data_IF_927418298925
#
_entry.id   IF_927418298925
#
_cell.length_a   1.000
_cell.length_b   1.000
_cell.length_c   1.000
_cell.angle_alpha   90.00
_cell.angle_beta   90.00
_cell.angle_gamma   90.00
#
_symmetry.space_group_name_H-M   'P 1'
#
loop_
_entity.id
_entity.type
_entity.pdbx_description
1 polymer ?
#
# COMPACT_ATOMS: atom_id res chain seq x y z
N UNK A 1 -12.75 15.58 -6.86
CA UNK A 1 -12.76 14.16 -6.28
C UNK A 1 -11.34 13.49 -6.80
N UNK A 2 -10.48 13.37 -5.44
CA UNK A 2 -9.11 12.27 -5.45
C UNK A 2 -9.69 11.29 -6.12
N UNK A 3 -8.49 11.20 -7.07
CA UNK A 3 -8.21 9.46 -8.06
C UNK A 3 -8.13 8.36 -6.96
N UNK A 4 -8.85 7.24 -7.23
CA UNK A 4 -8.98 6.39 -5.89
C UNK A 4 -8.19 5.39 -7.18
N UNK A 5 -7.06 4.53 -6.55
CA UNK A 5 -6.54 3.25 -6.78
C UNK A 5 -7.21 2.12 -6.71
N UNK A 6 -6.72 1.03 -6.64
CA UNK A 6 -7.17 -0.60 -6.61
C UNK A 6 -5.72 -1.73 -6.20
N UNK A 7 -5.50 -2.11 -5.48
CA UNK A 7 -4.51 -2.71 -5.19
C UNK A 7 -4.75 -4.09 -5.99
N UNK A 8 -3.77 -4.41 -7.03
CA UNK A 8 -3.85 -5.36 -8.30
C UNK A 8 -3.80 -6.74 -7.27
N UNK A 9 -3.11 -6.99 -6.22
CA UNK A 9 -2.55 -7.87 -5.17
C UNK A 9 -4.02 -8.70 -5.32
N UNK A 10 -4.99 -7.62 -4.75
CA UNK A 10 -6.16 -8.09 -4.54
C UNK A 10 -6.74 -8.88 -5.23
N UNK A 11 -6.17 -9.23 -6.68
CA UNK A 11 -7.02 -9.72 -7.50
C UNK A 11 -6.12 -10.86 -8.15
N UNK A 12 -5.41 -11.56 -7.34
CA UNK A 12 -3.84 -11.92 -7.91
C UNK A 12 -4.45 -13.08 -8.57
N UNK A 13 -5.84 -13.56 -8.36
CA UNK A 13 -6.32 -15.44 -8.51
C UNK A 13 -7.38 -14.81 -9.72
N UNK A 14 -7.34 -13.63 -10.08
CA UNK A 14 -8.78 -13.49 -11.55
C UNK A 14 -7.62 -13.21 -12.32
N UNK A 15 -7.77 -13.30 -13.35
CA UNK A 15 -7.23 -13.23 -14.97
C UNK A 15 -6.34 -11.79 -15.14
N UNK A 16 -5.78 -11.19 -15.23
CA UNK A 16 -5.25 -9.72 -15.41
C UNK A 16 -6.05 -8.69 -16.13
N UNK A 17 -6.40 -9.21 -17.62
CA UNK A 17 -7.30 -8.43 -18.61
C UNK A 17 -8.83 -8.54 -17.78
N UNK A 18 -9.64 -9.46 -16.81
CA UNK A 18 -10.99 -9.53 -16.19
C UNK A 18 -10.61 -8.51 -15.06
N UNK A 19 -9.47 -8.98 -14.54
CA UNK A 19 -9.58 -7.91 -13.04
C UNK A 19 -9.35 -6.68 -13.16
N UNK A 20 -8.95 -6.28 -14.08
CA UNK A 20 -8.88 -4.74 -14.72
C UNK A 20 -10.30 -4.23 -15.56
N UNK A 21 -10.83 -5.21 -16.18
CA UNK A 21 -12.54 -4.79 -16.45
C UNK A 21 -13.73 -4.78 -14.87
N UNK A 22 -13.60 -5.40 -14.12
CA UNK A 22 -14.24 -5.28 -12.38
C UNK A 22 -13.58 -3.98 -11.98
N UNK A 23 -12.51 -3.60 -11.78
CA UNK A 23 -11.77 -2.58 -11.91
C UNK A 23 -12.41 -1.36 -11.79
N UNK A 24 -12.31 -0.87 -13.59
CA UNK A 24 -12.76 0.35 -14.19
C UNK A 24 -14.24 0.23 -14.10
N UNK A 25 -14.76 -0.94 -14.33
CA UNK A 25 -16.87 -1.10 -13.95
C UNK A 25 -17.10 -0.69 -13.13
N UNK A 26 -15.96 -0.61 -12.05
CA UNK A 26 -16.62 0.07 -10.25
C UNK A 26 -16.24 0.97 -9.98
N UNK A 27 -15.48 1.79 -11.04
CA UNK A 27 -15.55 3.11 -10.98
C UNK A 27 -14.45 3.95 -10.51
N UNK A 28 -13.00 2.81 -10.41
CA UNK A 28 -11.53 2.95 -10.07
C UNK A 28 -11.10 4.00 -11.01
N UNK A 29 -10.12 4.77 -10.97
CA UNK A 29 -9.20 5.70 -12.36
C UNK A 29 -7.80 5.01 -12.32
N UNK A 30 -7.17 4.06 -11.00
CA UNK A 30 -6.27 3.54 -11.19
C UNK A 30 -6.00 2.72 -10.58
N UNK A 31 -4.72 1.98 -10.69
CA UNK A 31 -4.18 0.84 -9.89
C UNK A 31 -2.72 1.09 -9.24
N UNK A 32 -2.80 -0.23 -8.25
CA UNK A 32 -1.23 -0.25 -7.84
C UNK A 32 -0.60 -1.58 -8.54
N UNK A 33 0.48 -2.07 -9.25
CA UNK A 33 0.90 -2.99 -9.51
C UNK A 33 2.33 -3.55 -9.03
N UNK A 34 2.01 -4.98 -8.64
CA UNK A 34 2.95 -5.37 -8.33
C UNK A 34 3.84 -6.32 -9.26
N UNK A 35 4.73 -7.49 -8.49
CA UNK A 35 5.93 -7.65 -9.53
C UNK A 35 4.97 -8.97 -10.51
N UNK A 36 4.13 -9.44 -10.49
CA UNK A 36 3.17 -10.39 -11.63
C UNK A 36 2.71 -9.54 -12.65
N UNK A 37 2.23 -8.11 -12.12
CA UNK A 37 1.69 -7.34 -13.23
C UNK A 37 2.82 -6.98 -14.36
N UNK A 38 4.23 -6.75 -13.67
CA UNK A 38 5.21 -5.90 -14.54
C UNK A 38 5.70 -6.96 -15.36
N UNK A 39 5.78 -7.68 -15.36
CA UNK A 39 6.45 -8.93 -15.88
C UNK A 39 6.62 -8.55 -17.07
N UNK A 40 5.42 -8.15 -18.55
CA UNK A 40 5.37 -8.09 -19.50
C UNK A 40 4.67 -6.12 -19.26
N UNK A 41 5.63 -5.59 -19.42
CA UNK A 41 5.41 -3.73 -19.89
C UNK A 41 3.91 -3.76 -20.72
N UNK A 42 4.63 -3.85 -22.01
CA UNK A 42 3.98 -3.55 -22.95
C UNK A 42 2.35 -3.94 -23.36
N UNK A 43 2.19 -5.61 -22.55
CA UNK A 43 0.87 -5.93 -22.42
C UNK A 43 0.44 -5.37 -21.43
N UNK A 44 0.74 -4.92 -20.24
CA UNK A 44 0.07 -4.05 -18.85
C UNK A 44 -0.35 -2.80 -19.12
N UNK A 45 0.14 -2.00 -19.96
CA UNK A 45 -0.21 -0.76 -20.63
C UNK A 45 -1.00 -0.95 -21.09
N UNK A 46 -1.24 -2.01 -22.58
CA UNK A 46 -1.97 -1.74 -23.08
C UNK A 46 -3.24 -2.12 -22.58
N UNK A 47 -3.06 -3.21 -22.04
CA UNK A 47 -4.48 -3.72 -20.60
C UNK A 47 -5.23 -2.63 -19.85
N UNK A 48 -3.77 -1.61 -19.11
CA UNK A 48 -4.73 -0.39 -18.83
C UNK A 48 -5.69 0.55 -19.44
N UNK A 49 -4.98 0.44 -20.67
CA UNK A 49 -5.34 1.69 -21.69
C UNK A 49 -6.65 1.04 -21.99
N UNK A 50 -6.93 -0.04 -22.50
CA UNK A 50 -7.93 -0.67 -23.18
C UNK A 50 -9.63 -0.31 -21.71
N UNK A 51 -9.30 -0.01 -20.63
CA UNK A 51 -9.71 -0.19 -19.33
C UNK A 51 -9.83 1.38 -18.77
N UNK A 52 -8.99 2.59 -19.50
CA UNK A 52 -8.96 3.65 -19.37
C UNK A 52 -8.37 3.92 -17.65
N UNK A 53 -7.65 3.15 -17.45
CA UNK A 53 -7.07 2.83 -15.99
C UNK A 53 -5.65 3.60 -16.06
N UNK A 54 -5.33 4.11 -14.98
CA UNK A 54 -3.70 4.44 -14.57
C UNK A 54 -2.87 3.22 -14.15
N UNK A 55 -1.86 3.23 -13.81
CA UNK A 55 -0.77 2.92 -13.28
C UNK A 55 -0.24 3.99 -12.10
N UNK A 56 -0.45 3.82 -11.09
CA UNK A 56 -0.55 4.98 -10.10
C UNK A 56 1.06 4.73 -9.24
N UNK A 57 1.11 3.90 -8.60
CA UNK A 57 2.27 3.13 -7.95
C UNK A 57 2.60 1.64 -8.28
N UNK A 58 3.76 1.65 -7.97
CA UNK A 58 4.88 -0.29 -8.17
C UNK A 58 4.86 -0.48 -6.54
N UNK A 59 4.53 -1.83 -6.29
CA UNK A 59 5.18 -2.40 -5.14
C UNK A 59 6.16 -3.39 -5.82
N UNK A 60 7.46 -3.05 -5.47
CA UNK A 60 8.77 -3.45 -5.71
C UNK A 60 9.86 -3.67 -4.50
N UNK A 61 10.04 -5.46 -4.59
CA UNK A 61 10.35 -5.82 -3.83
C UNK A 61 11.73 -5.73 -2.70
N UNK A 62 12.29 -5.72 -2.08
CA UNK A 62 13.41 -5.71 -1.39
C UNK A 62 14.72 -6.25 -1.56
N UNK A 63 14.79 -7.61 -2.71
CA UNK A 63 15.18 -8.18 -3.42
C UNK A 63 15.20 -8.02 -4.63
N UNK A 64 14.42 -7.24 -5.74
CA UNK A 64 14.65 -7.00 -6.92
C UNK A 64 15.51 -5.13 -6.59
N UNK A 65 15.12 -4.55 -5.74
CA UNK A 65 15.44 -3.15 -5.34
C UNK A 65 17.12 -3.27 -5.56
N UNK A 66 17.53 -4.25 -4.58
CA UNK A 66 18.80 -4.82 -3.95
C UNK A 66 19.58 -5.44 -5.46
N UNK A 67 18.96 -6.14 -6.08
CA UNK A 67 19.01 -7.01 -7.33
C UNK A 67 19.32 -5.96 -8.91
N UNK A 68 18.76 -5.01 -8.86
CA UNK A 68 18.59 -3.48 -9.93
C UNK A 68 17.92 -2.41 -9.94
N UNK A 69 18.03 -2.09 -9.29
CA UNK A 69 16.99 -0.36 -8.60
C UNK A 69 16.88 0.24 -10.21
N UNK A 70 18.06 0.05 -11.15
CA UNK A 70 17.65 0.67 -12.40
C UNK A 70 16.20 -0.04 -13.11
N UNK A 71 16.20 -1.29 -13.03
CA UNK A 71 14.90 -1.65 -13.39
C UNK A 71 13.71 -0.89 -13.01
N UNK A 72 13.64 -0.82 -11.84
CA UNK A 72 12.39 -0.45 -11.09
C UNK A 72 12.17 0.92 -11.36
N UNK A 73 13.19 1.82 -11.67
CA UNK A 73 13.21 2.97 -12.38
C UNK A 73 12.37 3.05 -13.77
N UNK A 74 13.49 2.18 -14.57
CA UNK A 74 12.74 1.84 -16.08
C UNK A 74 11.48 1.46 -16.34
N UNK A 75 10.91 0.41 -14.98
CA UNK A 75 9.35 -0.08 -14.75
C UNK A 75 8.96 1.44 -15.07
N UNK A 76 8.69 2.71 -13.67
CA UNK A 76 8.19 3.37 -13.13
C UNK A 76 8.12 4.58 -14.28
N UNK A 77 9.22 4.81 -15.05
CA UNK A 77 9.36 5.35 -15.96
C UNK A 77 8.39 4.93 -17.34
N UNK A 78 8.04 3.67 -17.69
CA UNK A 78 7.28 3.33 -18.63
C UNK A 78 5.94 3.29 -18.58
N UNK A 79 5.45 3.13 -17.14
CA UNK A 79 4.33 3.20 -16.31
C UNK A 79 3.69 4.80 -16.19
N UNK A 80 4.78 5.52 -16.51
CA UNK A 80 4.31 6.98 -16.05
C UNK A 80 3.98 7.12 -14.54
N UNK A 81 4.28 5.90 -13.33
CA UNK A 81 3.91 6.01 -11.49
C UNK A 81 4.98 7.05 -11.38
N UNK A 82 4.51 7.35 -10.24
CA UNK A 82 5.06 8.72 -9.49
C UNK A 82 5.83 8.04 -8.29
N UNK A 83 5.58 6.74 -7.89
CA UNK A 83 5.71 6.34 -6.55
C UNK A 83 5.96 5.10 -6.82
N UNK A 84 7.14 4.65 -6.32
CA UNK A 84 7.93 3.24 -6.29
C UNK A 84 7.70 2.74 -4.46
N UNK A 85 7.31 1.63 -4.42
CA UNK A 85 6.51 1.37 -2.86
C UNK A 85 7.49 -0.11 -2.21
N UNK A 86 8.08 0.13 -1.58
CA UNK A 86 8.87 -1.28 -1.36
C UNK A 86 7.92 -2.28 0.14
N UNK A 87 6.79 -3.35 -0.38
CA UNK A 87 5.90 -3.93 0.29
C UNK A 87 5.81 -4.70 1.61
N UNK A 88 7.31 -5.16 1.81
CA UNK A 88 7.54 -6.53 2.29
C UNK A 88 8.44 -6.57 2.64
N UNK A 89 9.13 -7.58 3.82
CA UNK A 89 10.28 -8.00 4.13
C UNK A 89 9.69 -9.77 4.65
N UNK A 90 10.76 -10.47 4.15
CA UNK A 90 10.53 -11.78 4.27
C UNK A 90 10.99 -11.82 5.89
N UNK A 91 10.01 -13.12 6.19
CA UNK A 91 10.53 -13.46 7.99
C UNK A 91 11.63 -13.58 8.42
N UNK A 92 12.67 -14.56 7.44
CA UNK A 92 13.82 -14.46 7.79
C UNK A 92 14.89 -13.20 7.28
N UNK A 93 14.35 -12.21 7.03
CA UNK A 93 14.98 -11.42 6.75
C UNK A 93 14.87 -9.94 7.59
N UNK A 94 14.01 -10.23 8.86
CA UNK A 94 13.72 -9.28 9.32
C UNK A 94 14.21 -9.13 10.56
N UNK A 95 14.67 -7.66 10.82
CA UNK A 95 15.68 -7.54 12.17
C UNK A 95 15.37 -7.86 13.59
N UNK A 96 16.10 -8.69 14.23
CA UNK A 96 15.81 -8.95 15.72
C UNK A 96 16.10 -7.75 16.53
N UNK A 97 16.08 -6.73 16.16
CA UNK A 97 16.77 -5.33 17.36
C UNK A 97 17.04 -4.27 16.73
N UNK A 98 17.04 -3.67 17.94
CA UNK A 98 17.14 -1.86 17.24
C UNK A 98 18.77 -1.70 15.96
N UNK A 99 19.69 -2.28 16.00
CA UNK A 99 20.98 -2.03 15.33
C UNK A 99 20.56 -2.10 14.31
N UNK A 100 20.10 -3.56 13.63
CA UNK A 100 19.31 -4.10 12.65
C UNK A 100 18.37 -3.37 11.62
N UNK A 101 17.34 -3.27 12.48
CA UNK A 101 16.18 -2.24 12.08
C UNK A 101 16.56 -0.84 11.58
N UNK A 102 17.69 -0.27 12.02
CA UNK A 102 18.16 1.22 11.61
C UNK A 102 18.87 0.55 10.86
N UNK A 103 20.34 -0.29 10.46
CA UNK A 103 20.63 -0.84 9.16
C UNK A 103 20.10 -0.67 7.69
N UNK A 104 18.25 -1.34 8.48
CA UNK A 104 17.63 -1.53 7.05
C UNK A 104 16.89 -0.45 7.09
N UNK A 105 16.59 0.79 7.51
CA UNK A 105 16.30 1.78 7.74
C UNK A 105 17.47 3.03 6.50
N UNK A 106 18.25 2.80 6.99
CA UNK A 106 19.51 3.56 6.49
C UNK A 106 19.70 2.99 4.61
N UNK A 107 20.05 2.11 4.39
CA UNK A 107 19.89 1.20 3.21
C UNK A 107 18.26 1.96 2.37
N UNK A 108 16.95 1.79 3.14
CA UNK A 108 15.31 2.04 2.80
C UNK A 108 15.88 3.51 2.33
N UNK A 109 16.67 4.54 2.81
CA UNK A 109 16.85 6.05 2.81
C UNK A 109 17.74 5.99 1.58
N UNK A 110 18.69 5.03 1.74
CA UNK A 110 19.73 5.54 -0.14
C UNK A 110 19.00 5.19 -1.06
N UNK A 111 17.81 4.34 -0.91
CA UNK A 111 16.59 3.88 -2.21
C UNK A 111 16.09 4.85 -2.03
N UNK A 112 15.38 5.91 -1.09
CA UNK A 112 14.49 7.11 -1.06
C UNK A 112 15.10 7.95 -2.25
N UNK A 113 16.51 8.59 -2.02
CA UNK A 113 17.38 9.74 -2.07
C UNK A 113 17.70 9.30 -3.70
N UNK A 114 18.12 8.19 -3.88
CA UNK A 114 17.86 7.37 -5.63
C UNK A 114 17.05 8.01 -6.19
N UNK A 115 15.34 7.14 -5.90
CA UNK A 115 14.67 7.88 -6.53
C UNK A 115 13.77 9.13 -6.38
N UNK A 116 14.36 9.94 -5.38
CA UNK A 116 13.92 11.29 -5.11
C UNK A 116 14.74 11.58 -6.60
N UNK A 117 16.38 12.06 -6.63
CA UNK A 117 16.81 12.20 -8.09
C UNK A 117 15.95 11.71 -8.97
N UNK A 118 15.65 10.89 -9.09
CA UNK A 118 15.02 10.73 -10.45
C UNK A 118 13.60 11.36 -10.38
N UNK A 119 13.22 12.34 -9.75
CA UNK A 119 11.75 12.96 -9.46
C UNK A 119 10.78 11.90 -9.15
N UNK A 120 10.77 10.98 -8.34
CA UNK A 120 10.29 10.01 -8.29
C UNK A 120 9.71 10.05 -6.69
N UNK A 121 8.83 9.42 -5.80
CA UNK A 121 8.34 9.16 -4.25
C UNK A 121 8.95 7.24 -4.02
N UNK A 122 9.54 7.44 -3.05
CA UNK A 122 9.99 5.88 -2.57
C UNK A 122 9.17 6.01 -1.08
N UNK A 123 8.02 4.95 -1.38
CA UNK A 123 7.53 4.76 0.70
C UNK A 123 7.91 2.74 0.86
N UNK A 124 8.02 2.77 2.11
CA UNK A 124 7.45 1.75 2.65
C UNK A 124 6.01 1.17 2.64
N UNK A 125 5.90 0.48 2.50
CA UNK A 125 4.18 -0.43 2.93
C UNK A 125 4.59 -1.08 4.27
N UNK A 126 3.44 -0.79 5.35
CA UNK A 126 3.81 -1.64 6.42
C UNK A 126 2.87 -2.87 6.59
N UNK A 127 3.10 -4.07 7.41
CA UNK A 127 1.67 -5.09 7.69
C UNK A 127 1.88 -5.14 9.52
N UNK A 128 1.70 -6.00 10.02
CA UNK A 128 1.84 -5.91 11.20
C UNK A 128 3.09 -6.29 12.30
N UNK A 129 4.12 -6.81 11.73
CA UNK A 129 5.18 -7.23 12.10
C UNK A 129 6.15 -5.93 12.21
N UNK A 130 5.98 -4.97 11.75
CA UNK A 130 6.31 -3.58 12.04
C UNK A 130 5.60 -2.59 13.38
N UNK A 131 5.02 -3.35 13.74
CA UNK A 131 4.25 -2.92 15.51
C UNK A 131 4.69 -3.66 16.26
N UNK A 132 5.04 -5.23 16.04
CA UNK A 132 5.23 -6.04 17.27
C UNK A 132 6.70 -5.56 17.59
N UNK A 133 7.03 -5.34 19.62
CA UNK A 133 8.12 -5.32 19.89
C UNK A 133 9.17 -5.80 19.62
N UNK A 134 10.67 -6.08 19.12
CA UNK A 134 12.02 -6.40 19.24
C UNK A 134 12.35 -7.20 20.77
N UNK A 135 13.15 -7.94 20.67
CA UNK A 135 13.46 -8.95 22.19
C UNK A 135 14.08 -7.48 23.41
N UNK A 136 14.54 -6.16 22.49
CA UNK A 136 15.13 -5.02 22.86
C UNK A 136 14.26 -4.40 23.41
N UNK A 137 12.64 -4.17 23.04
CA UNK A 137 11.96 -3.20 23.22
C UNK A 137 11.52 -2.20 22.35
N UNK A 138 12.40 -2.35 21.17
CA UNK A 138 12.17 -1.09 20.00
C UNK A 138 10.84 -1.84 19.00
N UNK A 139 10.29 -0.82 18.59
CA UNK A 139 9.23 -0.38 17.69
C UNK A 139 9.94 -0.21 15.75
N UNK A 140 9.76 -1.87 15.81
CA UNK A 140 10.28 -1.71 14.06
C UNK A 140 10.04 -0.69 13.60
N UNK A 141 8.60 -0.15 13.31
CA UNK A 141 7.92 0.91 12.43
C UNK A 141 8.29 2.29 12.69
N UNK A 142 8.81 2.46 14.21
CA UNK A 142 9.39 4.11 14.60
C UNK A 142 10.83 4.11 14.27
N UNK A 143 11.50 2.82 14.13
CA UNK A 143 12.50 2.84 13.90
C UNK A 143 13.11 3.91 12.50
N UNK A 144 12.45 2.61 11.44
CA UNK A 144 12.18 3.05 10.07
C UNK A 144 11.83 4.32 9.67
N UNK A 145 11.10 4.93 10.10
CA UNK A 145 10.04 6.07 10.10
C UNK A 145 11.21 7.88 10.86
N UNK A 146 11.64 7.67 11.68
CA UNK A 146 12.54 8.18 12.38
C UNK A 146 13.93 8.44 11.94
N UNK A 147 14.55 7.01 11.10
CA UNK A 147 15.75 7.29 10.50
C UNK A 147 15.49 7.36 8.75
N UNK A 148 14.95 6.91 8.40
CA UNK A 148 14.92 7.06 7.25
C UNK A 148 14.07 8.29 6.99
N UNK A 149 14.26 9.41 6.83
CA UNK A 149 13.42 10.85 7.23
C UNK A 149 13.10 11.42 5.79
N UNK A 150 14.00 10.82 4.63
CA UNK A 150 13.58 11.04 3.12
C UNK A 150 12.30 9.91 2.60
N UNK A 151 12.61 8.52 3.05
CA UNK A 151 11.35 7.94 2.72
C UNK A 151 10.24 8.51 3.38
N UNK A 152 9.24 8.12 1.71
CA UNK A 152 7.44 8.12 2.27
C UNK A 152 7.14 6.97 2.92
N UNK A 153 5.48 7.03 3.13
CA UNK A 153 4.76 6.10 3.73
C UNK A 153 3.59 5.68 2.92
N UNK A 154 3.49 4.76 2.72
CA UNK A 154 2.33 3.59 1.88
C UNK A 154 1.99 3.18 3.41
N UNK A 155 0.87 4.09 4.11
CA UNK A 155 0.15 3.44 5.42
C UNK A 155 -0.77 2.56 5.49
N UNK A 156 -0.88 1.20 5.48
CA UNK A 156 -1.67 0.22 5.91
C UNK A 156 -2.53 0.10 7.09
N UNK A 157 -3.69 0.87 7.45
CA UNK A 157 -4.39 1.13 8.13
C UNK A 157 -4.93 -0.25 8.98
N UNK A 158 -5.34 -1.31 7.96
CA UNK A 158 -5.88 -2.61 9.08
C UNK A 158 -4.62 -3.66 8.96
N UNK A 159 -3.53 -3.25 8.59
CA UNK A 159 -2.60 -4.57 9.51
C UNK A 159 -2.19 -3.63 10.58
N UNK A 160 -2.28 -1.99 11.11
CA UNK A 160 -1.98 -1.48 12.11
C UNK A 160 -3.22 -1.80 12.83
N UNK A 161 -4.53 -1.64 12.91
CA UNK A 161 -5.68 -2.68 13.40
C UNK A 161 -5.30 -4.10 14.11
N UNK A 162 -4.76 -4.87 12.85
CA UNK A 162 -4.06 -6.50 13.36
C UNK A 162 -3.12 -6.39 14.27
N UNK A 163 -2.32 -5.48 14.89
CA UNK A 163 -1.46 -5.58 15.24
C UNK A 163 -1.71 -4.76 16.53
N UNK A 164 -3.01 -4.70 16.59
CA UNK A 164 -3.84 -3.95 18.17
C UNK A 164 -3.38 -2.84 18.47
N UNK A 165 -2.37 -1.91 17.53
CA UNK A 165 -2.71 -0.28 17.44
C UNK A 165 -3.30 0.26 17.29
N UNK A 166 -3.60 1.64 17.47
CA UNK A 166 -4.68 2.53 16.41
C UNK A 166 -4.07 3.23 15.11
N UNK A 167 -4.52 2.71 14.22
CA UNK A 167 -4.29 3.72 13.01
C UNK A 167 -4.27 4.98 12.48
N UNK A 168 -5.10 5.74 13.56
CA UNK A 168 -5.59 7.41 13.93
C UNK A 168 -4.19 7.94 15.09
N UNK A 169 -4.12 7.01 15.32
CA UNK A 169 -3.11 7.82 16.43
C UNK A 169 -1.51 7.73 15.59
N UNK A 170 -1.13 6.73 14.66
CA UNK A 170 -0.33 6.71 13.75
C UNK A 170 0.09 7.83 12.85
N UNK A 171 -1.54 8.30 12.10
CA UNK A 171 -1.48 9.40 10.96
C UNK A 171 -1.54 10.50 11.57
N UNK A 172 -1.76 10.84 12.77
CA UNK A 172 -1.58 11.83 13.96
C UNK A 172 0.09 12.07 14.09
N UNK A 173 0.75 11.38 14.29
CA UNK A 173 1.97 11.26 14.49
C UNK A 173 2.79 11.52 13.75
N UNK A 174 2.69 10.70 12.30
CA UNK A 174 3.79 10.17 11.16
C UNK A 174 2.94 10.93 9.74
N UNK A 175 1.82 11.65 10.16
CA UNK A 175 1.15 12.53 8.89
C UNK A 175 1.52 12.86 8.20
N UNK A 176 2.82 13.50 8.10
CA UNK A 176 3.55 14.57 7.48
C UNK A 176 4.59 13.27 6.27
N UNK A 177 4.56 12.06 6.74
CA UNK A 177 5.64 11.35 5.81
C UNK A 177 4.53 10.50 5.14
N UNK A 178 3.03 10.36 4.87
CA UNK A 178 2.12 9.77 4.40
C UNK A 178 1.87 10.17 2.83
N UNK A 179 2.23 9.40 2.05
CA UNK A 179 2.19 10.12 0.43
C UNK A 179 0.87 9.23 0.04
N UNK A 180 0.90 7.83 0.49
CA UNK A 180 -0.33 6.85 0.05
C UNK A 180 -0.57 6.11 0.89
N UNK A 181 -2.08 5.89 0.67
CA UNK A 181 -3.03 5.51 2.15
C UNK A 181 -3.64 4.01 1.48
N UNK A 182 -3.48 2.89 2.13
CA UNK A 182 -4.18 1.31 1.70
C UNK A 182 -5.23 1.15 2.75
N UNK A 183 -5.99 1.29 2.02
CA UNK A 183 -7.57 1.21 2.36
C UNK A 183 -8.03 0.20 2.40
N UNK A 184 -8.16 -0.35 3.72
CA UNK A 184 -8.14 -1.94 3.90
C UNK A 184 -9.04 -2.35 5.27
N UNK A 185 -9.88 -3.09 5.62
CA UNK A 185 -10.56 -2.89 6.73
C UNK A 185 -10.79 -4.47 7.12
N UNK A 186 -10.66 -4.73 9.04
CA UNK A 186 -10.68 -6.18 9.57
C UNK A 186 -11.65 -6.31 9.72
N UNK A 187 -12.74 -7.60 9.22
CA UNK A 187 -13.48 -7.94 10.23
C UNK A 187 -14.09 -8.07 11.14
N UNK A 188 -14.94 -8.12 12.00
CA UNK A 188 -14.72 -8.53 13.08
C UNK A 188 -14.89 -10.17 13.71
N UNK A 189 -14.42 -10.19 14.82
CA UNK A 189 -13.83 -11.54 15.32
C UNK A 189 -14.83 -12.49 15.21
N UNK A 190 -14.10 -13.68 14.27
CA UNK A 190 -15.23 -14.69 13.73
C UNK A 190 -15.70 -14.45 12.42
N UNK A 191 -15.87 -13.42 11.77
CA UNK A 191 -16.56 -13.19 10.70
C UNK A 191 -15.26 -13.05 9.49
N UNK A 192 -16.06 -13.31 8.27
CA UNK A 192 -15.28 -13.26 7.15
C UNK A 192 -14.14 -14.51 7.04
N UNK A 193 -14.20 -15.95 7.47
CA UNK A 193 -12.88 -16.52 7.95
C UNK A 193 -12.78 -17.21 6.35
N UNK A 194 -13.30 -17.14 5.40
CA UNK A 194 -12.78 -17.62 4.10
C UNK A 194 -12.30 -16.28 3.45
N UNK A 195 -12.27 -15.04 3.86
CA UNK A 195 -11.68 -13.97 3.28
C UNK A 195 -10.26 -13.54 4.57
N UNK A 196 -10.04 -14.66 4.97
CA UNK A 196 -8.83 -14.20 6.51
C UNK A 196 -8.95 -13.31 7.63
N UNK A 197 -10.28 -12.93 7.61
CA UNK A 197 -10.69 -12.41 8.42
C UNK A 197 -10.37 -10.37 8.48
N UNK A 198 -10.29 -10.31 6.91
CA UNK A 198 -10.57 -9.27 5.74
C UNK A 198 -12.01 -8.53 5.70
N UNK A 199 -12.63 -7.61 5.75
CA UNK A 199 -13.62 -6.98 5.23
C UNK A 199 -13.65 -5.92 3.92
N UNK A 200 -14.71 -5.85 3.45
CA UNK A 200 -14.43 -4.73 2.46
C UNK A 200 -14.63 -3.39 3.24
N UNK A 201 -13.84 -2.58 2.61
CA UNK A 201 -13.79 -1.10 3.23
C UNK A 201 -15.19 -0.64 3.60
N UNK A 202 -14.85 -0.11 5.04
CA UNK A 202 -15.44 0.64 5.73
C UNK A 202 -16.97 -0.53 6.16
N UNK A 203 -16.88 -1.55 6.21
CA UNK A 203 -17.71 -2.83 6.55
C UNK A 203 -16.80 -3.83 7.19
N UNK A 204 -15.59 -3.14 8.16
CA UNK A 204 -15.08 -3.76 9.08
C UNK A 204 -15.08 -3.22 10.47
N UNK A 205 -13.98 -3.02 11.26
CA UNK A 205 -13.81 -2.58 12.95
C UNK A 205 -13.04 -1.59 12.71
N UNK A 206 -12.77 -0.85 11.82
CA UNK A 206 -11.74 0.12 11.87
C UNK A 206 -12.98 1.05 11.90
N UNK A 207 -12.01 2.24 12.76
CA UNK A 207 -12.70 3.64 13.28
C UNK A 207 -12.51 5.07 12.42
N UNK A 208 -13.44 4.59 11.11
CA UNK A 208 -13.73 5.57 10.03
C UNK A 208 -13.33 6.94 10.61
N UNK A 209 -14.55 7.24 10.98
CA UNK A 209 -14.91 8.13 11.28
C UNK A 209 -13.31 9.22 12.05
N UNK A 210 -12.83 8.54 13.04
CA UNK A 210 -11.53 9.23 13.01
C UNK A 210 -10.40 9.14 12.57
N UNK A 211 -10.22 7.91 11.17
CA UNK A 211 -9.12 7.88 10.49
C UNK A 211 -9.45 9.10 9.26
N UNK A 212 -10.98 9.32 8.95
CA UNK A 212 -11.18 9.81 7.86
C UNK A 212 -10.52 11.92 8.62
N UNK A 213 -11.35 11.72 10.00
CA UNK A 213 -10.37 13.26 10.46
C UNK A 213 -9.22 13.55 10.38
N UNK A 214 -8.60 12.22 10.49
CA UNK A 214 -7.10 12.50 10.32
C UNK A 214 -6.71 12.91 8.96
N UNK A 215 -7.14 12.10 7.81
CA UNK A 215 -6.80 11.76 6.59
C UNK A 215 -7.37 13.15 5.73
N UNK A 216 -8.14 13.94 6.32
CA UNK A 216 -8.84 15.18 5.77
C UNK A 216 -7.37 16.22 5.77
N UNK A 217 -7.21 16.00 7.00
CA UNK A 217 -5.93 17.16 7.86
C UNK A 217 -4.56 16.30 6.85
N UNK A 218 -4.52 15.29 6.54
CA UNK A 218 -2.88 14.85 5.61
C UNK A 218 -2.85 15.01 4.14
N UNK A 219 -4.03 14.92 3.78
CA UNK A 219 -4.52 15.31 2.46
C UNK A 219 -3.48 14.31 1.38
N UNK A 220 -3.20 12.87 1.83
CA UNK A 220 -2.11 12.11 1.08
C UNK A 220 -2.67 12.28 -0.37
N UNK A 221 -1.53 12.08 -1.68
CA UNK A 221 -1.54 11.92 -2.54
C UNK A 221 -2.32 10.82 -3.48
N UNK A 222 -2.30 9.71 -2.54
CA UNK A 222 -3.28 8.36 -3.03
C UNK A 222 -3.63 7.73 -2.09
N UNK A 223 -4.96 7.03 -2.22
CA UNK A 223 -5.68 6.50 -1.89
C UNK A 223 -6.49 5.45 -2.81
N UNK A 224 -5.54 3.71 -2.19
CA UNK A 224 -5.33 2.69 -2.99
C UNK A 224 -6.42 1.69 -1.55
N UNK A 225 -7.29 1.30 -2.74
CA UNK A 225 -8.20 0.11 -1.66
C UNK A 225 -7.67 -1.22 -1.84
N UNK A 226 -7.66 -2.06 -1.22
CA UNK A 226 -7.02 -3.41 -0.83
C UNK A 226 -7.84 -4.54 0.21
N UNK A 227 -7.88 -5.58 -0.43
CA UNK A 227 -8.17 -6.69 0.34
C UNK A 227 -7.12 -8.26 0.06
N UNK A 228 -6.73 -8.92 0.78
CA UNK A 228 -5.78 -9.58 0.83
C UNK A 228 -6.41 -11.24 0.04
N UNK A 229 -7.47 -11.33 0.17
CA UNK A 229 -8.48 -12.32 0.30
C UNK A 229 -9.65 -12.23 -0.43
N UNK A 230 -10.34 -11.32 -1.18
CA UNK A 230 -11.55 -11.22 -1.45
C UNK A 230 -12.25 -12.62 -1.70
N UNK A 231 -13.00 -13.19 -1.57
CA UNK A 231 -13.92 -14.22 -1.69
C UNK A 231 -14.74 -13.82 -3.72
N UNK A 232 -15.22 -12.75 -3.71
CA UNK A 232 -15.64 -11.93 -4.60
C UNK A 232 -15.54 -10.43 -5.33
N UNK A 233 -14.58 -10.74 -6.48
CA UNK A 233 -13.77 -9.28 -6.27
C UNK A 233 -14.72 -8.08 -7.04
N UNK A 234 -15.76 -8.75 -7.38
CA UNK A 234 -16.74 -7.66 -7.77
C UNK A 234 -17.23 -6.62 -6.87
N UNK A 235 -18.23 -7.68 -5.86
CA UNK A 235 -18.37 -7.05 -4.63
C UNK A 235 -17.48 -6.00 -3.65
N UNK A 236 -16.23 -6.87 -3.23
CA UNK A 236 -15.30 -6.09 -2.88
C UNK A 236 -15.10 -4.84 -3.11
N UNK A 237 -14.53 -5.15 -5.04
CA UNK A 237 -14.52 -3.71 -5.39
C UNK A 237 -15.43 -2.46 -5.35
N UNK A 238 -16.55 -2.82 -5.81
CA UNK A 238 -18.04 -1.83 -5.75
C UNK A 238 -18.31 -1.31 -4.40
N UNK A 239 -18.31 -2.15 -3.47
CA UNK A 239 -18.92 -1.64 -2.01
C UNK A 239 -17.53 -0.98 -1.59
N UNK A 240 -16.10 -1.40 -1.61
CA UNK A 240 -15.29 -0.31 -0.94
C UNK A 240 -15.10 1.44 -1.35
N UNK A 241 -15.57 1.39 -3.17
CA UNK A 241 -15.09 2.29 -3.64
C UNK A 241 -16.93 3.19 -3.50
N UNK A 242 -17.80 2.52 -3.48
CA UNK A 242 -18.83 3.47 -2.81
C UNK A 242 -18.58 3.81 -1.16
N UNK A 243 -17.92 3.26 -0.36
CA UNK A 243 -17.53 3.60 1.08
C UNK A 243 -16.70 5.35 0.79
N UNK A 244 -15.74 4.37 -0.26
CA UNK A 244 -14.36 5.70 0.04
C UNK A 244 -15.37 7.21 -0.51
N UNK A 245 -16.45 7.09 -1.29
CA UNK A 245 -16.99 7.99 -2.03
C UNK A 245 -17.85 9.07 -1.25
N UNK A 246 -18.18 8.18 0.04
CA UNK A 246 -19.36 9.01 1.09
C UNK A 246 -18.47 9.02 2.19
N UNK A 247 -17.07 9.34 1.99
CA UNK A 247 -16.63 9.92 3.08
C UNK A 247 -16.10 11.81 2.58
N UNK A 248 -15.66 12.04 1.47
CA UNK A 248 -15.63 13.21 1.10
C UNK A 248 -14.34 13.53 1.89
N UNK A 249 -13.30 12.84 1.00
CA UNK A 249 -11.88 12.88 1.12
C UNK A 249 -11.16 13.76 0.10
N UNK A 250 -12.27 14.53 -1.07
CA UNK A 250 -11.70 15.20 -1.76
C UNK A 250 -11.19 16.48 -1.52
#
# INVERSE_FOLDING_TARGET
MKDISFQLYSARHTPLADALKVVASSGYTGVEAYRENVADLDLFQSLLSDNNLQCTSIHTGLDELRANMSRALDTASHLSVKQIVCPYLLEEERPQDKSGWQALAEELAGYASHVKANGLSFAWHNHDFEFEKTPDGVLPMRVLLDTATDMQWEIDLAWIERAAERPESWLRTYGDRVDSVHLKDVAASGECIDEDGWADVGHGVLNWNAITTELKVISPDLYIVEHDSPSDLSRFAQRSIVTFKSWDLA
#
